data_IF_131893055160
#
_entry.id   IF_131893055160
#
_cell.length_a   1.000
_cell.length_b   1.000
_cell.length_c   1.000
_cell.angle_alpha   90.00
_cell.angle_beta   90.00
_cell.angle_gamma   90.00
#
_symmetry.space_group_name_H-M   'P 1'
#
loop_
_entity.id
_entity.type
_entity.pdbx_description
1 polymer ?
#
# COMPACT_ATOMS: atom_id res chain seq x y z
N UNK A 1 26.34 -15.54 -9.28
CA UNK A 1 26.71 -14.55 -8.18
C UNK A 1 25.90 -13.13 -8.77
N UNK A 2 24.35 -13.16 -8.36
CA UNK A 2 24.05 -11.78 -8.80
C UNK A 2 24.22 -10.90 -7.66
N UNK A 3 25.28 -9.71 -8.17
CA UNK A 3 25.29 -8.66 -6.68
C UNK A 3 24.35 -7.51 -6.32
N UNK A 4 23.47 -7.58 -5.48
CA UNK A 4 22.30 -6.78 -5.33
C UNK A 4 22.99 -5.59 -4.85
N UNK A 5 23.55 -4.44 -5.81
CA UNK A 5 23.67 -3.00 -5.14
C UNK A 5 22.42 -2.59 -4.01
N UNK A 6 23.21 -2.77 -2.86
CA UNK A 6 22.15 -1.67 -1.89
C UNK A 6 22.55 -0.52 -2.07
N UNK A 7 21.56 0.51 -2.94
CA UNK A 7 21.70 2.14 -3.00
C UNK A 7 21.23 2.80 -1.70
N UNK A 8 21.84 3.27 -0.67
CA UNK A 8 21.56 4.29 0.13
C UNK A 8 20.89 5.77 -0.72
N UNK A 9 20.26 5.50 -0.82
CA UNK A 9 19.70 6.96 -2.04
C UNK A 9 18.75 7.91 -0.38
N UNK A 10 19.55 8.99 -0.84
CA UNK A 10 19.30 9.84 -0.17
C UNK A 10 17.77 10.50 -1.35
N UNK A 11 17.00 11.23 -0.71
CA UNK A 11 15.86 11.71 -1.89
C UNK A 11 16.47 12.49 -3.28
N UNK A 12 17.38 13.08 -3.13
CA UNK A 12 18.32 13.74 -3.89
C UNK A 12 19.31 12.67 -4.73
N UNK A 13 19.40 11.34 -4.16
CA UNK A 13 20.16 10.58 -5.38
C UNK A 13 19.16 9.72 -6.31
N UNK A 14 17.48 9.71 -5.83
CA UNK A 14 16.83 8.78 -6.65
C UNK A 14 16.50 9.25 -7.85
N UNK A 15 16.40 10.79 -7.60
CA UNK A 15 16.04 11.84 -8.85
C UNK A 15 16.82 11.85 -9.93
N UNK A 16 18.03 11.31 -9.86
CA UNK A 16 19.13 11.67 -11.05
C UNK A 16 19.10 9.77 -11.59
N UNK A 17 18.54 8.85 -10.55
CA UNK A 17 19.02 7.33 -10.75
C UNK A 17 18.25 7.20 -12.15
N UNK A 18 18.62 7.16 -13.51
CA UNK A 18 18.29 6.30 -15.11
C UNK A 18 17.97 5.22 -14.62
N UNK A 19 18.48 4.32 -14.27
CA UNK A 19 18.57 3.08 -13.79
C UNK A 19 16.90 2.14 -13.05
N UNK A 20 17.15 3.33 -11.97
CA UNK A 20 15.65 2.94 -10.90
C UNK A 20 14.64 3.59 -11.78
N UNK A 21 14.44 4.58 -12.49
CA UNK A 21 13.43 5.03 -13.66
C UNK A 21 12.86 3.75 -14.23
N UNK A 22 13.74 3.73 -15.33
CA UNK A 22 13.59 1.99 -16.13
C UNK A 22 13.31 0.94 -15.77
N UNK A 23 13.62 0.81 -13.96
CA UNK A 23 13.60 -0.74 -13.46
C UNK A 23 11.66 -0.14 -13.15
N UNK A 24 11.70 0.64 -12.67
CA UNK A 24 10.10 0.81 -12.19
C UNK A 24 9.06 1.37 -13.25
N UNK A 25 9.62 1.79 -14.68
CA UNK A 25 8.63 1.55 -15.76
C UNK A 25 8.75 0.36 -16.27
N UNK A 26 9.59 -0.74 -16.39
CA UNK A 26 9.37 -2.22 -16.61
C UNK A 26 8.37 -2.72 -15.65
N UNK A 27 8.87 -2.56 -14.16
CA UNK A 27 7.61 -3.43 -13.42
C UNK A 27 6.47 -2.85 -13.39
N UNK A 28 6.45 -1.53 -13.76
CA UNK A 28 4.95 -1.09 -13.98
C UNK A 28 3.93 -1.16 -15.09
N UNK A 29 4.81 -1.77 -16.26
CA UNK A 29 3.83 -2.29 -17.63
C UNK A 29 3.30 -3.41 -17.59
N UNK A 30 3.58 -4.32 -17.19
CA UNK A 30 3.09 -5.90 -16.61
C UNK A 30 1.58 -5.42 -15.77
N UNK A 31 1.32 -4.65 -14.68
CA UNK A 31 0.09 -4.83 -14.35
C UNK A 31 -0.68 -3.55 -14.77
N UNK A 32 -0.35 -2.65 -15.66
CA UNK A 32 -0.67 -1.83 -16.28
C UNK A 32 -1.35 -2.12 -17.46
N UNK A 33 -0.75 -3.24 -17.91
CA UNK A 33 -1.79 -4.00 -19.31
C UNK A 33 -2.61 -4.93 -19.01
N UNK A 34 -2.37 -5.33 -17.91
CA UNK A 34 -3.65 -6.24 -16.95
C UNK A 34 -4.97 -5.15 -16.51
N UNK A 35 -4.91 -3.87 -16.35
CA UNK A 35 -5.74 -3.21 -15.99
C UNK A 35 -6.25 -2.51 -17.40
N UNK A 36 -5.69 -2.57 -18.30
CA UNK A 36 -6.33 -1.74 -19.95
C UNK A 36 -6.85 -2.79 -20.12
N UNK A 37 -6.47 -4.64 -20.41
CA UNK A 37 -7.54 -5.37 -20.98
C UNK A 37 -8.49 -5.56 -19.88
N UNK A 38 -8.20 -5.58 -18.57
CA UNK A 38 -9.50 -5.77 -17.50
C UNK A 38 -10.58 -4.49 -18.10
N UNK A 39 -10.31 -3.95 -18.60
CA UNK A 39 -11.65 -2.38 -18.51
C UNK A 39 -12.17 -2.65 -19.49
N UNK A 40 -11.61 -2.96 -20.79
CA UNK A 40 -12.25 -3.32 -22.53
C UNK A 40 -13.06 -2.07 -23.02
N UNK A 41 -12.24 -0.76 -22.70
CA UNK A 41 -13.09 0.22 -23.36
C UNK A 41 -12.68 0.04 -24.89
N UNK A 42 -14.06 0.42 -25.52
CA UNK A 42 -13.93 -0.26 -26.96
C UNK A 42 -13.13 1.37 -27.54
N UNK A 43 -12.81 2.53 -26.90
CA UNK A 43 -11.42 3.28 -27.37
C UNK A 43 -10.57 2.91 -27.72
N UNK A 44 -10.58 1.81 -26.30
CA UNK A 44 -9.03 1.39 -26.55
C UNK A 44 -8.29 0.18 -27.25
N UNK A 45 -9.09 -0.14 -28.07
CA UNK A 45 -8.93 -1.44 -28.62
C UNK A 45 -8.38 -0.80 -29.75
N UNK A 46 -7.29 -1.62 -29.98
CA UNK A 46 -6.28 -1.39 -31.40
C UNK A 46 -5.24 -0.51 -30.37
N UNK A 47 -5.38 0.48 -29.48
CA UNK A 47 -4.41 1.18 -29.12
C UNK A 47 -4.00 0.93 -28.02
N UNK A 48 -4.02 0.16 -27.31
CA UNK A 48 -3.58 -0.69 -26.16
C UNK A 48 -2.31 -0.70 -25.28
N UNK A 49 -1.12 -0.99 -26.18
CA UNK A 49 0.05 -0.65 -26.40
C UNK A 49 0.42 1.29 -25.79
N UNK A 50 -0.11 1.50 -26.63
CA UNK A 50 0.29 3.26 -26.30
C UNK A 50 -0.37 3.77 -24.98
N UNK A 51 -1.72 3.23 -24.81
CA UNK A 51 -2.89 3.31 -23.46
C UNK A 51 -1.68 3.26 -22.70
N UNK A 52 -1.32 1.79 -22.26
CA UNK A 52 -0.48 1.29 -21.56
C UNK A 52 1.28 2.19 -21.39
N UNK A 53 1.41 2.64 -22.24
CA UNK A 53 2.66 3.38 -21.91
C UNK A 53 2.21 4.80 -21.52
N UNK A 54 1.19 5.70 -21.83
CA UNK A 54 0.51 6.78 -21.15
C UNK A 54 0.52 6.75 -20.19
N UNK A 55 -0.24 5.37 -19.54
CA UNK A 55 -0.22 5.15 -18.42
C UNK A 55 0.82 4.86 -17.56
N UNK A 56 2.13 4.47 -18.13
CA UNK A 56 2.90 4.01 -17.40
C UNK A 56 4.22 5.29 -17.03
N UNK A 57 4.20 5.81 -18.25
CA UNK A 57 4.62 7.55 -17.99
C UNK A 57 4.50 7.97 -17.55
N UNK A 58 2.76 8.73 -17.52
CA UNK A 58 2.42 9.82 -16.65
C UNK A 58 2.56 9.03 -15.15
N UNK A 59 2.22 8.24 -14.85
CA UNK A 59 3.08 7.71 -13.47
C UNK A 59 4.10 7.87 -13.06
N UNK A 60 4.97 7.85 -14.07
CA UNK A 60 6.25 7.92 -13.83
C UNK A 60 6.78 9.54 -13.38
N UNK A 61 6.27 10.51 -14.20
CA UNK A 61 6.35 11.50 -13.88
C UNK A 61 5.26 12.59 -12.94
N UNK A 62 3.86 11.73 -12.07
CA UNK A 62 3.80 12.02 -11.31
C UNK A 62 4.55 12.08 -10.21
N UNK A 63 5.27 11.05 -9.85
CA UNK A 63 6.12 10.54 -8.93
C UNK A 63 7.45 11.22 -8.70
N UNK A 64 7.98 11.95 -10.16
CA UNK A 64 8.88 12.49 -10.14
C UNK A 64 8.37 13.49 -9.66
N UNK A 65 7.53 14.39 -10.07
CA UNK A 65 6.85 15.98 -9.78
C UNK A 65 6.74 15.68 -8.03
N UNK A 66 5.96 14.87 -7.41
CA UNK A 66 5.93 14.83 -6.75
C UNK A 66 7.02 14.65 -5.42
N UNK A 67 8.29 13.91 -6.09
CA UNK A 67 9.74 13.93 -5.22
C UNK A 67 10.68 15.33 -5.21
N UNK A 68 10.50 16.11 -6.48
CA UNK A 68 10.62 17.20 -6.83
C UNK A 68 10.31 18.22 -5.90
N UNK A 69 8.98 18.47 -5.64
CA UNK A 69 7.92 19.84 -4.98
C UNK A 69 7.86 19.43 -3.32
N UNK A 70 8.26 18.21 -3.38
CA UNK A 70 8.37 18.11 -1.38
C UNK A 70 9.46 17.35 -1.03
N UNK A 71 10.46 18.29 -0.88
CA UNK A 71 12.25 17.65 -0.27
C UNK A 71 11.99 17.52 1.33
N UNK A 72 11.16 18.18 1.43
CA UNK A 72 10.80 18.67 3.01
C UNK A 72 9.66 18.05 3.99
N UNK A 73 8.84 17.47 3.15
CA UNK A 73 7.35 17.03 3.83
C UNK A 73 8.09 15.62 3.77
N UNK A 74 7.47 15.03 5.47
CA UNK A 74 8.45 14.06 5.86
C UNK A 74 7.43 12.88 5.18
N UNK A 75 7.38 12.45 3.86
CA UNK A 75 6.81 11.49 3.18
C UNK A 75 7.51 10.12 3.61
N UNK A 76 7.14 9.40 4.14
CA UNK A 76 7.83 8.23 4.47
C UNK A 76 7.19 7.41 3.58
N UNK A 77 7.62 7.43 2.09
CA UNK A 77 7.05 6.42 1.29
C UNK A 77 7.46 4.53 1.34
N UNK A 78 7.12 4.45 2.44
CA UNK A 78 7.68 2.95 2.67
C UNK A 78 8.26 1.89 1.93
N UNK A 79 7.33 1.87 0.54
CA UNK A 79 7.46 1.44 -0.74
C UNK A 79 7.07 1.76 -1.86
N UNK A 80 7.88 2.49 -2.84
CA UNK A 80 7.56 3.05 -3.62
C UNK A 80 7.05 2.48 -4.88
N UNK A 81 7.01 0.87 -5.25
CA UNK A 81 6.79 0.22 -6.05
C UNK A 81 4.87 -0.01 -5.36
N UNK A 82 4.68 -0.22 -4.34
CA UNK A 82 2.80 -0.41 -3.61
C UNK A 82 2.44 0.96 -4.52
N UNK A 83 3.35 1.97 -4.18
CA UNK A 83 2.58 3.56 -4.74
C UNK A 83 2.64 3.80 -5.74
N UNK A 84 3.86 3.44 -6.60
CA UNK A 84 4.00 3.66 -8.17
C UNK A 84 2.40 2.89 -8.31
N UNK A 85 2.06 1.65 -7.96
CA UNK A 85 0.87 0.91 -8.79
C UNK A 85 -0.75 1.65 -8.53
N UNK A 86 -0.36 2.60 -6.87
CA UNK A 86 -1.41 2.98 -6.85
C UNK A 86 -1.76 3.95 -7.38
N UNK A 87 -1.03 4.58 -7.93
CA UNK A 87 -0.67 5.93 -8.73
C UNK A 87 -1.37 5.59 -10.45
N UNK A 88 -0.95 4.21 -11.08
CA UNK A 88 -1.14 4.03 -12.40
C UNK A 88 -2.34 3.64 -12.12
N UNK A 89 -2.85 2.76 -11.32
CA UNK A 89 -4.60 2.06 -11.11
C UNK A 89 -5.76 3.57 -10.99
N UNK A 90 -4.82 4.34 -10.43
CA UNK A 90 -6.02 5.99 -10.16
C UNK A 90 -6.08 6.39 -11.24
N UNK A 91 -4.57 6.71 -12.14
CA UNK A 91 -4.86 7.17 -13.35
C UNK A 91 -5.68 6.68 -14.72
N UNK A 92 -5.78 5.08 -14.46
CA UNK A 92 -5.89 4.46 -15.68
C UNK A 92 -7.52 4.23 -14.84
N UNK A 93 -7.88 4.59 -14.00
CA UNK A 93 -9.35 4.82 -13.46
C UNK A 93 -10.20 6.20 -13.97
N UNK A 94 -9.15 7.05 -14.09
CA UNK A 94 -9.53 8.35 -14.12
C UNK A 94 -9.99 8.57 -15.94
N UNK A 95 -8.69 8.01 -16.95
CA UNK A 95 -8.93 7.71 -17.87
C UNK A 95 -9.54 6.96 -18.49
N UNK A 96 -10.10 6.00 -17.88
CA UNK A 96 -12.09 5.12 -18.54
C UNK A 96 -12.85 6.49 -17.95
N UNK A 97 -12.98 7.24 -16.69
CA UNK A 97 -13.89 8.51 -16.15
C UNK A 97 -13.81 8.79 -17.21
N UNK A 98 -12.94 9.28 -18.39
CA UNK A 98 -12.77 10.43 -19.18
C UNK A 98 -13.44 10.04 -20.65
N UNK A 99 -13.16 8.72 -20.67
CA UNK A 99 -14.24 8.05 -22.16
C UNK A 99 -15.29 7.93 -21.66
N UNK A 100 -16.04 7.08 -20.52
CA UNK A 100 -17.42 7.07 -20.65
C UNK A 100 -17.55 8.56 -20.60
N UNK A 101 -17.40 10.02 -20.26
CA UNK A 101 -17.93 11.04 -20.37
C UNK A 101 -18.08 11.27 -22.08
N UNK A 102 -17.00 10.87 -22.61
CA UNK A 102 -16.83 11.08 -24.43
C UNK A 102 -18.40 10.45 -25.18
N UNK A 103 -18.35 8.87 -24.44
CA UNK A 103 -19.24 8.81 -25.12
C UNK A 103 -20.87 7.91 -24.48
N UNK A 104 -21.00 9.38 -23.63
CA UNK A 104 -22.71 9.39 -22.88
C UNK A 104 -22.84 11.00 -23.67
N UNK A 105 -22.94 10.83 -25.17
CA UNK A 105 -23.55 11.78 -26.42
C UNK A 105 -25.30 10.79 -25.99
N UNK A 106 -25.97 11.27 -26.28
CA UNK A 106 -27.62 10.91 -25.51
C UNK A 106 -26.98 10.14 -27.14
N UNK A 107 -27.59 8.81 -26.75
CA UNK A 107 -27.93 7.91 -27.71
C UNK A 107 -28.92 7.09 -27.19
N UNK A 108 -30.05 7.70 -27.20
CA UNK A 108 -31.29 6.93 -26.94
C UNK A 108 -31.45 5.19 -27.19
N UNK A 109 -31.53 4.42 -26.28
CA UNK A 109 -31.98 3.30 -25.71
C UNK A 109 -31.25 1.94 -26.06
N UNK A 110 -29.65 1.84 -25.38
CA UNK A 110 -29.06 1.05 -24.72
C UNK A 110 -29.06 0.60 -23.17
N UNK A 111 -29.73 -0.13 -22.45
CA UNK A 111 -29.68 0.41 -20.94
C UNK A 111 -29.18 -1.16 -20.86
N UNK A 112 -28.70 -1.84 -21.62
CA UNK A 112 -27.98 -3.63 -21.24
C UNK A 112 -26.98 -3.57 -20.65
N UNK A 113 -26.24 -2.56 -21.65
CA UNK A 113 -24.79 -2.01 -21.03
C UNK A 113 -23.99 -1.51 -20.18
N UNK A 114 -25.27 -1.08 -19.21
CA UNK A 114 -24.70 -0.75 -17.71
C UNK A 114 -24.81 -1.46 -16.48
N UNK A 115 -25.23 -2.49 -17.19
CA UNK A 115 -25.11 -3.84 -15.66
C UNK A 115 -23.79 -4.44 -15.81
N UNK A 116 -23.32 -4.95 -16.56
CA UNK A 116 -22.52 -5.91 -16.94
C UNK A 116 -21.08 -5.08 -16.35
N UNK A 117 -20.62 -3.81 -16.63
CA UNK A 117 -19.40 -2.87 -16.16
C UNK A 117 -19.38 -2.29 -15.08
N UNK A 118 -20.58 -2.28 -13.98
CA UNK A 118 -20.12 -1.89 -12.69
C UNK A 118 -20.08 -3.76 -11.92
N UNK A 119 -20.13 -4.53 -12.35
CA UNK A 119 -19.59 -5.55 -11.76
C UNK A 119 -18.00 -6.03 -11.40
N UNK A 120 -17.77 -5.80 -12.66
CA UNK A 120 -16.50 -6.13 -12.86
C UNK A 120 -15.50 -4.87 -11.71
N UNK A 121 -16.01 -3.97 -11.62
CA UNK A 121 -15.22 -2.84 -10.78
C UNK A 121 -15.65 -2.47 -8.75
N UNK A 122 -17.02 -3.32 -9.19
CA UNK A 122 -17.46 -3.78 -7.93
C UNK A 122 -16.22 -4.58 -7.73
N UNK A 123 -16.37 -6.07 -8.01
CA UNK A 123 -15.52 -7.12 -8.06
C UNK A 123 -14.50 -6.84 -7.61
N UNK A 124 -13.38 -5.77 -8.59
CA UNK A 124 -12.06 -5.53 -8.12
C UNK A 124 -11.94 -5.00 -6.88
N UNK A 125 -12.95 -3.86 -6.52
CA UNK A 125 -12.56 -3.40 -4.97
C UNK A 125 -13.00 -4.35 -4.12
N UNK A 126 -13.96 -5.24 -4.25
CA UNK A 126 -14.46 -6.51 -3.35
C UNK A 126 -13.45 -7.57 -3.57
N UNK A 127 -12.71 -8.01 -4.03
CA UNK A 127 -11.38 -8.51 -4.46
C UNK A 127 -10.00 -8.39 -3.57
N UNK A 128 -9.99 -6.59 -4.03
CA UNK A 128 -8.70 -5.92 -3.16
C UNK A 128 -9.42 -5.89 -1.62
N UNK A 129 -10.78 -5.62 -1.42
CA UNK A 129 -10.91 -5.53 0.22
C UNK A 129 -10.67 -6.60 0.59
N UNK A 130 -11.32 -7.96 -0.12
CA UNK A 130 -11.13 -9.31 0.24
C UNK A 130 -9.12 -9.95 1.05
N UNK A 131 -8.57 -9.58 0.01
CA UNK A 131 -7.27 -9.32 -0.26
C UNK A 131 -6.47 -8.69 0.92
N UNK A 132 -7.10 -7.32 1.41
CA UNK A 132 -6.67 -6.57 2.14
C UNK A 132 -6.89 -7.23 3.94
N UNK A 133 -8.63 -7.42 4.17
CA UNK A 133 -9.05 -8.33 5.04
C UNK A 133 -8.35 -9.78 5.42
N UNK A 134 -7.85 -10.61 4.54
CA UNK A 134 -6.92 -11.51 4.57
C UNK A 134 -5.47 -11.19 4.90
N UNK A 135 -5.42 -10.42 4.95
CA UNK A 135 -3.95 -9.54 5.08
C UNK A 135 -3.80 -9.20 6.66
N UNK A 136 -4.69 -8.56 6.88
CA UNK A 136 -5.41 -8.35 8.21
C UNK A 136 -5.55 -9.52 9.31
N UNK A 137 -6.61 -10.42 8.89
CA UNK A 137 -6.68 -11.66 9.50
C UNK A 137 -6.06 -11.94 10.11
N UNK A 138 -4.37 -11.87 8.89
CA UNK A 138 -3.22 -13.11 9.20
C UNK A 138 -2.19 -12.21 10.03
N UNK A 139 -1.90 -11.02 10.15
CA UNK A 139 -1.29 -10.27 10.59
C UNK A 139 -1.92 -10.14 12.40
N UNK A 140 -3.24 -10.34 12.36
CA UNK A 140 -3.93 -10.47 13.72
C UNK A 140 -4.00 -11.33 14.66
N UNK A 141 -3.55 -12.67 13.78
CA UNK A 141 -3.49 -13.87 14.40
C UNK A 141 -2.06 -14.04 14.78
N UNK A 142 -0.89 -13.49 14.05
CA UNK A 142 0.67 -13.47 14.46
C UNK A 142 0.93 -12.15 16.02
N UNK A 143 -0.35 -11.38 16.06
CA UNK A 143 -0.41 -10.53 16.88
C UNK A 143 -0.78 -11.39 18.10
N UNK A 144 -1.52 -12.33 17.97
CA UNK A 144 -2.52 -12.98 19.02
C UNK A 144 -1.02 -13.64 20.01
N UNK A 145 -0.09 -14.34 19.42
CA UNK A 145 1.31 -15.15 19.36
C UNK A 145 2.41 -14.33 20.22
N UNK A 146 2.03 -13.08 20.00
CA UNK A 146 2.95 -11.42 20.59
C UNK A 146 3.13 -12.47 22.07
N UNK A 147 4.19 -11.98 22.70
CA UNK A 147 4.17 -12.13 24.57
C UNK A 147 3.29 -10.89 24.85
N UNK A 148 2.26 -10.84 25.56
CA UNK A 148 1.44 -9.99 26.27
C UNK A 148 1.48 -8.37 26.29
N UNK A 149 2.54 -8.45 26.90
CA UNK A 149 2.62 -6.83 26.96
C UNK A 149 3.44 -6.46 25.97
N UNK A 150 3.58 -6.70 24.83
CA UNK A 150 4.21 -6.45 23.31
C UNK A 150 2.55 -5.68 22.49
N UNK A 151 2.06 -7.03 22.63
CA UNK A 151 0.84 -7.39 22.15
C UNK A 151 -0.24 -6.54 22.39
N UNK A 152 -0.10 -6.11 23.94
CA UNK A 152 -1.31 -5.20 24.18
C UNK A 152 -0.34 -3.84 23.80
N UNK A 153 0.62 -3.38 23.95
CA UNK A 153 1.06 -2.11 23.76
C UNK A 153 0.72 -1.82 21.81
N UNK A 154 1.04 -2.53 21.35
CA UNK A 154 0.94 -2.86 20.41
C UNK A 154 -0.77 -2.19 19.42
N UNK A 155 -1.36 -3.60 19.95
CA UNK A 155 -3.06 -3.28 20.11
C UNK A 155 -3.45 -1.73 20.33
N UNK A 156 -3.19 -1.49 21.81
CA UNK A 156 -2.95 0.21 21.87
C UNK A 156 -2.77 1.37 21.25
N UNK A 157 -1.86 1.11 20.57
CA UNK A 157 -0.98 2.04 19.44
C UNK A 157 -2.01 1.61 17.95
N UNK A 158 -2.17 0.75 17.57
CA UNK A 158 -3.39 0.40 16.31
C UNK A 158 -4.96 0.94 16.90
N UNK A 159 -5.02 0.58 17.98
CA UNK A 159 -6.49 1.18 18.69
C UNK A 159 -6.74 2.94 18.34
N UNK A 160 -5.78 3.65 18.52
CA UNK A 160 -5.49 5.47 18.93
C UNK A 160 -5.35 5.65 17.18
N UNK A 161 -5.19 4.93 16.16
CA UNK A 161 -4.85 5.51 15.60
C UNK A 161 -6.01 4.84 14.33
N UNK A 162 -7.06 4.36 14.94
CA UNK A 162 -8.54 3.62 14.28
C UNK A 162 -9.46 4.56 14.52
N UNK A 163 -10.13 4.88 13.68
CA UNK A 163 -11.00 5.93 13.62
C UNK A 163 -12.51 4.91 14.01
N UNK A 164 -12.93 4.42 15.14
CA UNK A 164 -14.11 4.09 15.50
C UNK A 164 -15.60 4.70 15.29
N UNK A 165 -15.57 4.45 14.15
CA UNK A 165 -17.41 5.06 13.28
C UNK A 165 -18.34 4.12 13.84
N UNK A 166 -19.95 4.20 13.10
CA UNK A 166 -20.57 3.43 13.09
C UNK A 166 -20.54 2.23 12.33
N UNK A 167 -19.57 2.59 11.25
CA UNK A 167 -18.89 1.31 10.09
C UNK A 167 -18.41 0.89 10.34
N UNK A 168 -17.61 -0.19 10.83
CA UNK A 168 -16.35 -1.05 11.51
C UNK A 168 -15.75 -0.86 9.89
N UNK A 169 -14.45 -0.42 10.06
CA UNK A 169 -13.25 -0.63 9.24
C UNK A 169 -12.56 -1.68 8.95
N UNK A 170 -12.23 -2.19 7.80
CA UNK A 170 -10.94 -3.25 7.19
C UNK A 170 -10.46 -3.66 8.55
N UNK A 171 -9.61 -2.95 9.30
CA UNK A 171 -8.95 -3.70 10.46
C UNK A 171 -9.82 -3.64 11.74
N UNK A 172 -10.52 -3.47 11.60
CA UNK A 172 -11.77 -3.76 13.15
C UNK A 172 -12.62 -5.30 12.35
N UNK A 173 -12.93 -5.27 11.50
CA UNK A 173 -13.34 -6.51 10.89
C UNK A 173 -12.24 -8.09 11.21
N UNK A 174 -11.50 -7.58 10.34
CA UNK A 174 -10.34 -8.23 10.15
C UNK A 174 -9.51 -9.02 11.80
N UNK A 175 -9.43 -7.78 12.54
CA UNK A 175 -9.15 -8.26 14.21
C UNK A 175 -10.26 -8.96 14.87
N UNK A 176 -11.64 -8.82 14.87
CA UNK A 176 -12.58 -9.34 15.05
C UNK A 176 -12.88 -10.91 14.59
N UNK A 177 -12.35 -11.04 13.65
CA UNK A 177 -12.14 -12.50 12.94
C UNK A 177 -10.70 -13.44 14.01
N UNK A 178 -9.91 -12.87 14.10
CA UNK A 178 -9.10 -12.92 15.38
C UNK A 178 -9.50 -13.11 16.46
N UNK A 179 -10.67 -12.84 17.18
CA UNK A 179 -11.06 -12.36 18.34
C UNK A 179 -9.99 -11.59 18.63
N UNK A 180 -10.23 -10.31 19.00
CA UNK A 180 -9.22 -9.01 18.62
C UNK A 180 -10.41 -7.73 18.95
N UNK A 181 -11.20 -7.30 19.94
CA UNK A 181 -11.80 -5.87 19.67
C UNK A 181 -10.92 -5.41 20.35
N UNK A 182 -10.30 -4.21 19.23
CA UNK A 182 -9.74 -3.01 18.81
C UNK A 182 -10.03 -1.94 19.79
N UNK A 183 -11.57 -1.54 19.97
CA UNK A 183 -11.98 -0.88 21.12
C UNK A 183 -11.47 -0.84 22.33
N UNK A 184 -11.48 -2.10 22.83
CA UNK A 184 -11.36 -2.63 24.15
C UNK A 184 -9.42 -1.79 24.58
N UNK A 185 -8.91 -1.78 23.90
CA UNK A 185 -7.44 -0.83 23.39
C UNK A 185 -7.40 0.69 23.55
N UNK A 186 -8.05 1.28 23.09
CA UNK A 186 -8.73 2.45 23.24
C UNK A 186 -7.66 3.69 24.66
N UNK A 187 -8.05 3.02 25.42
CA UNK A 187 -8.31 3.54 26.68
C UNK A 187 -7.00 3.41 27.58
N UNK A 188 -6.08 2.70 27.17
CA UNK A 188 -4.78 1.96 27.75
C UNK A 188 -3.29 2.78 27.60
N UNK A 189 -3.61 4.53 26.96
CA UNK A 189 -2.66 4.95 27.08
C UNK A 189 -1.63 5.09 28.12
N UNK A 190 -0.43 5.63 28.41
CA UNK A 190 0.73 5.83 29.53
C UNK A 190 0.27 7.38 29.92
N UNK A 191 -0.03 7.35 31.02
CA UNK A 191 -0.18 8.33 31.36
C UNK A 191 0.93 9.52 31.92
N UNK A 192 2.39 8.77 32.54
CA UNK A 192 3.41 9.33 32.46
C UNK A 192 4.48 9.54 31.47
N UNK A 193 5.65 9.93 31.67
CA UNK A 193 6.66 10.48 30.39
C UNK A 193 7.60 8.95 30.45
N UNK A 194 7.83 8.29 32.21
CA UNK A 194 8.64 7.00 31.95
C UNK A 194 7.80 6.00 31.32
N UNK A 195 6.49 5.73 31.80
CA UNK A 195 5.75 4.98 30.91
C UNK A 195 5.41 5.01 29.63
N UNK A 196 5.06 6.26 28.67
CA UNK A 196 5.30 6.22 27.33
C UNK A 196 6.96 6.00 27.15
N UNK A 197 7.69 6.28 27.42
CA UNK A 197 9.02 5.75 27.17
C UNK A 197 8.97 4.04 27.24
N UNK A 198 8.71 3.39 27.92
CA UNK A 198 8.30 2.10 27.82
C UNK A 198 7.43 1.63 27.32
N UNK A 199 6.63 1.87 26.73
CA UNK A 199 5.03 1.98 26.19
C UNK A 199 6.08 1.63 24.36
N UNK A 200 6.25 3.45 24.08
CA UNK A 200 7.19 3.19 22.69
C UNK A 200 8.23 1.93 22.21
N UNK A 201 9.13 1.51 23.32
CA UNK A 201 9.56 0.21 23.21
C UNK A 201 9.38 -0.86 23.54
N UNK A 202 8.35 -0.62 24.09
CA UNK A 202 7.11 -2.28 23.71
C UNK A 202 6.28 -2.10 22.66
N UNK A 203 5.90 -1.25 22.27
CA UNK A 203 5.12 -1.26 20.09
C UNK A 203 6.21 -1.34 19.53
N UNK A 204 7.89 -0.64 19.34
CA UNK A 204 8.72 -0.85 18.23
C UNK A 204 8.91 -2.31 18.49
N UNK A 205 9.11 -3.02 19.71
CA UNK A 205 9.37 -4.26 19.76
C UNK A 205 8.53 -5.27 18.98
N UNK A 206 7.28 -4.94 19.01
CA UNK A 206 6.00 -5.56 18.63
C UNK A 206 6.06 -5.88 17.06
N UNK A 207 5.95 -4.34 16.77
CA UNK A 207 5.83 -4.12 15.41
C UNK A 207 7.15 -4.93 14.25
N UNK A 208 8.38 -5.01 15.25
CA UNK A 208 9.87 -5.86 14.53
C UNK A 208 8.90 -7.25 14.71
N UNK A 209 8.58 -7.54 15.45
CA UNK A 209 8.10 -9.58 15.54
C UNK A 209 6.71 -9.36 14.80
N UNK A 210 6.22 -8.54 14.84
CA UNK A 210 5.32 -9.01 13.67
C UNK A 210 5.72 -9.19 12.44
N UNK A 211 6.57 -7.99 12.29
CA UNK A 211 7.01 -7.75 11.03
C UNK A 211 8.05 -9.28 10.73
N UNK A 212 8.93 -9.74 11.39
CA UNK A 212 9.95 -10.82 11.19
C UNK A 212 8.72 -12.33 11.23
N UNK A 213 7.70 -12.25 11.81
CA UNK A 213 6.90 -13.30 12.01
C UNK A 213 5.97 -13.68 10.77
N UNK A 214 5.85 -12.13 10.57
CA UNK A 214 4.63 -12.02 9.38
C UNK A 214 5.88 -12.37 7.89
N UNK A 215 6.30 -12.27 7.72
CA UNK A 215 7.70 -12.38 6.69
C UNK A 215 7.95 -13.78 6.93
N UNK A 216 7.75 -14.56 7.88
CA UNK A 216 8.54 -16.37 7.66
C UNK A 216 7.26 -16.59 7.68
N UNK A 217 5.80 -16.48 7.86
CA UNK A 217 4.34 -17.17 7.01
C UNK A 217 4.22 -16.70 5.77
N UNK A 218 4.87 -15.50 5.29
CA UNK A 218 4.97 -15.21 4.12
C UNK A 218 6.40 -14.97 3.45
N UNK A 219 6.94 -15.65 3.04
CA UNK A 219 8.16 -15.89 1.79
C UNK A 219 8.21 -15.17 0.82
N UNK A 220 8.67 -13.82 0.44
CA UNK A 220 8.00 -13.24 -0.51
C UNK A 220 7.87 -11.53 -0.41
N UNK A 221 7.50 -11.38 0.35
CA UNK A 221 7.23 -10.08 1.43
C UNK A 221 8.24 -9.05 1.51
N UNK A 222 8.65 -8.10 0.54
CA UNK A 222 10.31 -7.25 1.03
C UNK A 222 10.59 -7.07 2.75
N UNK A 223 11.47 -7.52 3.17
CA UNK A 223 12.13 -7.63 4.45
C UNK A 223 13.11 -6.07 4.07
N UNK A 224 13.14 -4.95 4.85
CA UNK A 224 13.72 -3.87 4.97
C UNK A 224 15.12 -4.32 5.98
N UNK A 225 16.04 -4.27 5.27
CA UNK A 225 17.52 -4.71 5.91
C UNK A 225 17.46 -4.05 7.08
N UNK A 226 17.60 -4.81 8.03
CA UNK A 226 18.10 -4.40 10.12
C UNK A 226 19.32 -3.27 10.00
N UNK A 227 19.57 -2.23 9.95
CA UNK A 227 20.74 -1.74 9.96
C UNK A 227 21.48 -1.78 11.38
N UNK A 228 22.70 -2.46 11.08
CA UNK A 228 23.62 -2.86 12.22
C UNK A 228 24.29 -1.80 12.20
N UNK A 229 24.26 -1.20 13.53
CA UNK A 229 24.97 -0.13 14.22
C UNK A 229 26.19 -0.61 14.40
N UNK A 230 27.31 -0.01 13.66
CA UNK A 230 28.36 -0.08 13.95
C UNK A 230 29.05 0.49 15.13
N UNK A 231 29.88 0.05 16.09
CA UNK A 231 30.06 0.75 17.30
C UNK A 231 31.40 1.62 17.07
N UNK A 232 31.10 2.97 17.50
CA UNK A 232 32.15 3.97 16.81
C UNK A 232 33.42 3.55 17.75
N UNK A 233 34.48 3.48 17.40
CA UNK A 233 35.61 3.61 18.27
C UNK A 233 35.96 5.14 18.26
N UNK A 234 36.30 5.37 19.39
CA UNK A 234 36.58 6.38 19.78
C UNK A 234 38.26 6.01 20.01
N UNK A 235 39.09 7.34 19.19
CA UNK A 235 40.40 7.41 19.27
C UNK A 235 40.37 8.84 18.78
#
# INVERSE_FOLDING_TARGET
MMQYTTCHVTSESLLHNECFWKDLYDKLRKPVTTFVHRYKVSSWIGQEDDIINDIVQETVVRLHKKFLTSPDEVFSIQNMEAFSYTVALRYCLDLRRKEKRLTRLPQEGNEVEMYAFNIDDELAKTLEAIGIQSILTDAARIIMDIPNKQRRALLTDLARYNDFTDTPSAIELAFAKAGIQLEEYRHLLPHNQLERSRYNALVSLGYRRLRTDFHAAYPGSPCPARKQRSPSYLH
#
